data_IF_035807463733
#
_entry.id   IF_035807463733
#
_cell.length_a   1.000
_cell.length_b   1.000
_cell.length_c   1.000
_cell.angle_alpha   90.00
_cell.angle_beta   90.00
_cell.angle_gamma   90.00
#
_symmetry.space_group_name_H-M   'P 1'
#
loop_
_entity.id
_entity.type
_entity.pdbx_description
1 polymer ?
#
# COMPACT_ATOMS: atom_id res chain seq x y z
N UNK A 1 -3.92 -20.21 21.90
CA UNK A 1 -3.95 -18.65 21.39
C UNK A 1 -2.88 -18.37 20.88
N UNK A 2 -2.09 -18.33 19.97
CA UNK A 2 -1.19 -17.87 18.88
C UNK A 2 -0.92 -16.40 18.78
N UNK A 3 -0.50 -15.69 20.48
CA UNK A 3 0.01 -14.24 20.22
C UNK A 3 0.42 -13.68 18.68
N UNK A 4 -0.20 -13.37 18.01
CA UNK A 4 0.24 -12.56 16.99
C UNK A 4 0.95 -11.45 17.16
N UNK A 5 2.00 -11.57 16.45
CA UNK A 5 3.24 -11.14 16.58
C UNK A 5 3.17 -9.58 16.57
N UNK A 6 3.70 -8.64 17.12
CA UNK A 6 3.57 -6.55 17.57
C UNK A 6 3.82 -6.16 15.69
N UNK A 7 4.51 -7.02 15.12
CA UNK A 7 4.88 -6.51 13.13
C UNK A 7 3.55 -6.56 12.98
N UNK A 8 3.37 -7.88 12.90
CA UNK A 8 1.76 -8.15 11.98
C UNK A 8 0.84 -7.14 12.44
N UNK A 9 0.51 -7.28 13.65
CA UNK A 9 -0.12 -6.07 14.25
C UNK A 9 -0.20 -4.70 13.66
N UNK A 10 0.93 -4.27 13.63
CA UNK A 10 1.86 -3.05 13.47
C UNK A 10 1.16 -2.86 11.59
N UNK A 11 1.50 -4.08 10.92
CA UNK A 11 1.63 -3.89 9.53
C UNK A 11 -0.08 -4.19 9.04
N UNK A 12 -0.66 -4.65 9.81
CA UNK A 12 -2.22 -4.69 9.92
C UNK A 12 -2.90 -3.29 10.07
N UNK A 13 -2.43 -2.84 10.74
CA UNK A 13 -2.81 -1.39 11.20
C UNK A 13 -2.28 -0.52 9.74
N UNK A 14 -1.41 -0.28 9.58
CA UNK A 14 -0.94 0.90 8.54
C UNK A 14 -2.14 0.01 7.52
N UNK A 15 -2.00 -1.25 6.86
CA UNK A 15 -2.81 -1.37 6.06
C UNK A 15 -4.45 -1.21 5.80
N UNK A 16 -4.52 -1.74 6.49
CA UNK A 16 -6.20 -1.50 6.80
C UNK A 16 -6.67 0.06 6.87
N UNK A 17 -5.84 1.24 7.82
CA UNK A 17 -5.69 2.16 7.74
C UNK A 17 -5.53 2.67 6.38
N UNK A 18 -4.32 2.63 5.72
CA UNK A 18 -4.41 3.01 4.35
C UNK A 18 -5.37 2.81 3.23
N UNK A 19 -5.87 1.99 3.46
CA UNK A 19 -7.13 1.11 2.49
C UNK A 19 -7.88 1.89 2.98
N UNK A 20 -8.36 2.05 3.95
CA UNK A 20 -9.65 2.53 4.31
C UNK A 20 -9.62 4.36 3.33
N UNK A 21 -8.48 4.66 3.38
CA UNK A 21 -8.38 6.11 3.54
C UNK A 21 -8.29 6.28 1.33
N UNK A 22 -8.31 5.21 1.17
CA UNK A 22 -8.91 5.18 -0.37
C UNK A 22 -10.27 5.03 -0.62
N UNK A 23 -11.07 4.52 -0.02
CA UNK A 23 -13.09 4.88 0.10
C UNK A 23 -13.03 5.99 0.93
N UNK A 24 -11.83 6.49 1.94
CA UNK A 24 -12.76 7.55 2.83
C UNK A 24 -12.39 8.93 1.53
N UNK A 25 -10.96 9.30 1.31
CA UNK A 25 -10.44 10.29 0.64
C UNK A 25 -9.74 10.04 -0.71
N UNK A 26 -10.32 9.50 -1.86
CA UNK A 26 -10.13 9.03 -2.93
C UNK A 26 -8.94 9.82 -3.57
N UNK A 27 -9.36 11.47 -3.76
CA UNK A 27 -9.54 12.56 -4.17
C UNK A 27 -7.50 12.72 -4.23
N UNK A 28 -6.61 12.66 -3.69
CA UNK A 28 -5.52 12.34 -3.78
C UNK A 28 -4.68 11.28 -4.29
N UNK A 29 -5.20 9.96 -4.09
CA UNK A 29 -5.21 9.21 -4.86
C UNK A 29 -5.41 8.99 -6.45
N UNK A 30 -6.08 9.63 -6.83
CA UNK A 30 -6.64 10.12 -7.78
C UNK A 30 -5.69 11.06 -8.88
N UNK A 31 -5.15 12.16 -8.06
CA UNK A 31 -4.24 13.02 -8.78
C UNK A 31 -3.23 12.18 -9.24
N UNK A 32 -2.55 11.55 -8.43
CA UNK A 32 -1.37 10.63 -8.48
C UNK A 32 -1.40 9.34 -9.82
N UNK A 33 -2.67 8.96 -10.27
CA UNK A 33 -2.79 8.05 -11.18
C UNK A 33 -1.64 8.45 -12.11
N UNK A 34 -0.74 7.67 -12.76
CA UNK A 34 -0.43 7.83 -14.02
C UNK A 34 -1.02 7.46 -15.50
N UNK A 35 -1.38 8.61 -16.11
CA UNK A 35 -2.29 8.55 -17.40
C UNK A 35 -2.83 7.22 -18.45
N UNK A 36 -1.38 6.69 -18.55
CA UNK A 36 -1.74 5.00 -19.17
C UNK A 36 -2.59 3.82 -18.43
N UNK A 37 -3.24 4.11 -17.46
CA UNK A 37 -3.89 3.37 -16.48
C UNK A 37 -5.40 3.46 -17.00
N UNK A 38 -6.37 2.75 -17.18
CA UNK A 38 -7.71 2.82 -17.42
C UNK A 38 -8.14 2.82 -15.99
N UNK A 39 -9.41 3.21 -15.94
CA UNK A 39 -10.36 3.23 -14.74
C UNK A 39 -9.57 3.83 -13.31
N UNK A 40 -8.94 4.92 -13.50
CA UNK A 40 -8.19 5.50 -12.26
C UNK A 40 -9.23 4.46 -10.94
N UNK A 41 -10.50 5.75 -10.94
CA UNK A 41 -11.41 5.38 -9.31
C UNK A 41 -11.30 3.80 -9.38
N UNK A 42 -11.96 2.92 -10.63
CA UNK A 42 -11.94 1.68 -10.01
C UNK A 42 -10.40 0.86 -9.47
N UNK A 43 -9.17 1.44 -10.23
CA UNK A 43 -7.82 0.94 -9.51
C UNK A 43 -7.46 1.37 -7.97
N UNK A 44 -8.16 2.41 -7.94
CA UNK A 44 -7.93 3.04 -6.58
C UNK A 44 -8.65 1.86 -5.49
N UNK A 45 -10.12 2.08 -5.74
CA UNK A 45 -10.87 1.17 -4.62
C UNK A 45 -10.33 -0.66 -5.07
N UNK A 46 -10.20 -0.80 -6.12
CA UNK A 46 -9.48 -2.14 -6.05
C UNK A 46 -8.18 -2.34 -4.87
N UNK A 47 -7.36 -1.31 -5.19
CA UNK A 47 -5.94 -1.38 -4.45
C UNK A 47 -6.38 -1.05 -2.79
N UNK A 48 -7.73 -0.14 -2.60
CA UNK A 48 -7.77 -0.06 -1.37
C UNK A 48 -8.50 -1.19 -0.74
N UNK A 49 -9.04 -2.62 -1.67
CA UNK A 49 -9.81 -2.94 -0.98
C UNK A 49 -8.87 -4.38 -0.97
N UNK A 50 -7.82 -4.23 -1.38
CA UNK A 50 -6.66 -5.73 -1.22
C UNK A 50 -5.76 -4.66 0.08
N UNK A 51 -5.14 -3.91 0.23
CA UNK A 51 -4.68 -3.49 1.50
C UNK A 51 -5.57 -3.97 2.88
N UNK A 52 -6.72 -3.57 2.84
CA UNK A 52 -7.60 -3.97 3.84
C UNK A 52 -7.30 -5.48 3.98
N UNK A 53 -7.87 -6.22 2.75
CA UNK A 53 -7.63 -8.01 2.69
C UNK A 53 -6.69 -8.33 3.23
N UNK A 54 -5.86 -7.89 3.00
CA UNK A 54 -4.35 -8.24 3.21
C UNK A 54 -3.88 -7.60 4.59
N UNK A 55 -4.19 -6.88 4.65
CA UNK A 55 -3.92 -6.32 6.07
C UNK A 55 -4.71 -7.09 8.01
N UNK A 56 -5.81 -7.49 6.98
CA UNK A 56 -6.47 -8.55 8.12
C UNK A 56 -6.17 -9.57 8.00
N UNK A 57 -5.94 -10.17 6.61
CA UNK A 57 -5.21 -11.40 6.16
C UNK A 57 -3.62 -11.61 7.24
N UNK A 58 -2.73 -10.66 7.39
CA UNK A 58 -1.78 -10.80 8.36
C UNK A 58 -2.03 -11.34 9.61
N UNK A 59 -3.15 -11.16 10.02
CA UNK A 59 -3.79 -11.49 11.79
C UNK A 59 -4.18 -12.73 11.82
N UNK A 60 -4.62 -13.77 11.19
CA UNK A 60 -5.12 -14.93 10.63
C UNK A 60 -3.40 -15.78 10.33
N UNK A 61 -2.99 -16.89 11.15
CA UNK A 61 -1.88 -17.77 10.89
C UNK A 61 -2.25 -18.27 9.25
N UNK A 62 -3.40 -18.56 9.32
CA UNK A 62 -3.93 -19.38 8.42
C UNK A 62 -4.40 -18.93 6.68
N UNK A 63 -4.63 -17.56 6.78
CA UNK A 63 -4.09 -16.36 5.72
C UNK A 63 -3.20 -15.64 5.48
N UNK A 64 -1.45 -15.66 6.37
CA UNK A 64 -0.75 -15.06 6.17
C UNK A 64 0.12 -15.00 5.29
N UNK A 65 0.49 -16.38 4.53
CA UNK A 65 0.74 -16.53 3.30
C UNK A 65 0.42 -16.04 2.08
N UNK A 66 -0.79 -15.93 2.04
CA UNK A 66 -2.07 -15.30 0.61
C UNK A 66 -1.60 -13.70 0.94
N UNK A 67 -1.65 -13.25 2.39
CA UNK A 67 -1.82 -12.18 2.67
C UNK A 67 -0.76 -11.24 1.98
N UNK A 68 0.49 -12.05 2.70
CA UNK A 68 1.60 -11.67 2.11
C UNK A 68 2.37 -11.88 0.83
N UNK A 69 1.73 -12.19 -0.16
CA UNK A 69 1.87 -12.66 -1.14
C UNK A 69 1.20 -11.50 -1.93
N UNK A 70 -0.32 -11.36 -1.52
CA UNK A 70 -1.11 -10.39 -2.18
C UNK A 70 -0.63 -8.84 -2.30
N UNK A 71 -0.04 -8.18 -0.88
CA UNK A 71 0.52 -7.57 -0.30
C UNK A 71 1.86 -7.11 -1.07
N UNK A 72 2.86 -7.60 -1.29
CA UNK A 72 4.24 -7.60 -1.54
C UNK A 72 3.68 -7.36 -3.42
N UNK A 73 2.45 -8.63 -4.07
CA UNK A 73 2.11 -8.30 -5.65
C UNK A 73 1.85 -6.52 -5.36
N UNK A 74 0.69 -6.24 -4.65
CA UNK A 74 -0.18 -4.86 -4.61
C UNK A 74 0.87 -3.68 -4.36
N UNK A 75 2.03 -3.51 -3.38
CA UNK A 75 3.51 -2.75 -3.36
C UNK A 75 3.77 -2.49 -4.82
N UNK A 76 4.49 -3.50 -5.18
CA UNK A 76 4.95 -3.51 -6.61
C UNK A 76 3.93 -2.72 -8.03
N UNK A 77 2.56 -3.07 -7.40
CA UNK A 77 1.63 -2.57 -8.66
C UNK A 77 1.49 -1.54 -8.30
N UNK A 78 1.38 -0.97 -7.19
CA UNK A 78 1.44 0.73 -6.74
C UNK A 78 2.85 1.64 -7.05
N UNK A 79 3.81 0.96 -7.08
CA UNK A 79 5.45 1.83 -7.29
C UNK A 79 5.41 2.55 -8.40
N UNK A 80 4.98 2.13 -9.86
CA UNK A 80 4.63 3.16 -10.87
C UNK A 80 3.57 4.62 -10.77
N UNK A 81 2.73 4.33 -9.41
CA UNK A 81 2.09 5.31 -9.33
C UNK A 81 3.16 6.52 -8.23
N UNK A 82 3.61 6.05 -7.55
CA UNK A 82 4.78 6.95 -6.72
C UNK A 82 5.80 7.52 -7.38
N UNK A 83 6.35 6.93 -8.42
CA UNK A 83 7.35 7.43 -9.47
C UNK A 83 6.67 8.22 -10.07
N UNK A 84 5.64 8.05 -10.54
CA UNK A 84 4.37 9.29 -11.30
C UNK A 84 4.31 10.46 -10.28
N UNK A 85 4.21 10.53 -9.25
CA UNK A 85 4.03 11.42 -8.02
C UNK A 85 4.93 11.99 -8.35
N UNK A 86 6.79 11.04 -8.33
CA UNK A 86 7.92 12.14 -8.20
C UNK A 86 7.97 12.56 -9.08
N UNK A 87 7.54 12.65 -10.65
CA UNK A 87 7.63 13.42 -11.55
C UNK A 87 7.14 14.33 -12.03
N UNK A 88 5.74 14.74 -11.03
CA UNK A 88 4.60 15.73 -10.97
C UNK A 88 4.55 16.39 -9.75
N UNK A 89 5.51 16.19 -8.59
CA UNK A 89 5.44 16.69 -7.50
C UNK A 89 5.39 18.02 -7.51
N UNK A 90 6.15 19.00 -8.47
CA UNK A 90 5.69 20.60 -8.68
C UNK A 90 4.71 20.68 -8.87
N UNK A 91 3.31 20.05 -9.66
CA UNK A 91 1.95 20.19 -9.45
C UNK A 91 1.39 19.99 -8.43
N UNK A 92 1.73 18.85 -7.58
CA UNK A 92 0.94 18.62 -6.59
C UNK A 92 1.61 19.25 -5.29
N UNK A 93 2.57 20.45 -5.57
CA UNK A 93 2.98 21.25 -4.09
C UNK A 93 3.26 20.64 -3.05
N UNK A 94 4.03 19.19 -3.93
CA UNK A 94 4.85 17.93 -2.64
C UNK A 94 6.00 18.73 -2.80
N UNK A 95 6.96 18.50 -1.36
CA UNK A 95 8.54 18.72 -1.48
C UNK A 95 8.87 17.55 -1.79
N UNK A 96 9.82 17.64 -2.79
CA UNK A 96 10.78 16.32 -3.57
C UNK A 96 11.26 15.49 -2.55
N UNK A 97 11.74 16.11 -1.26
CA UNK A 97 12.20 15.24 -0.42
C UNK A 97 11.67 14.48 0.06
N UNK A 98 10.54 14.34 0.23
CA UNK A 98 9.09 13.85 1.39
C UNK A 98 8.99 12.48 0.31
N UNK A 99 9.04 12.78 -0.73
CA UNK A 99 8.81 11.57 -2.12
C UNK A 99 9.67 11.10 -2.34
N UNK A 100 11.02 11.44 -2.31
CA UNK A 100 12.64 10.45 -2.12
C UNK A 100 12.34 9.76 -1.03
N UNK A 101 12.22 10.21 0.19
CA UNK A 101 11.78 9.52 1.21
C UNK A 101 11.29 8.76 0.99
N UNK A 102 9.76 8.62 0.57
CA UNK A 102 8.31 7.46 0.10
C UNK A 102 9.20 6.03 -0.36
N UNK A 103 10.03 6.51 -1.27
CA UNK A 103 10.26 5.59 -2.33
C UNK A 103 11.48 4.42 -1.76
N UNK A 104 12.52 4.32 -0.80
CA UNK A 104 12.75 3.44 -0.33
C UNK A 104 12.21 3.38 1.36
N UNK A 105 11.23 3.84 1.57
CA UNK A 105 10.07 2.92 2.39
C UNK A 105 9.55 1.92 2.04
N UNK A 106 9.19 2.22 0.35
CA UNK A 106 8.30 0.96 0.08
C UNK A 106 8.85 -0.27 -0.53
N UNK A 107 10.28 -0.63 -0.55
CA UNK A 107 11.05 -1.91 -0.15
C UNK A 107 11.23 -2.27 1.65
N UNK A 108 11.32 -1.40 2.04
CA UNK A 108 11.27 -1.26 3.98
C UNK A 108 10.04 -2.05 4.25
N UNK A 109 8.53 -1.73 4.18
CA UNK A 109 7.29 -2.26 3.99
C UNK A 109 7.20 -3.75 3.36
N UNK A 110 7.85 -3.95 1.94
CA UNK A 110 7.99 -5.02 1.15
C UNK A 110 8.76 -6.29 1.99
N UNK A 111 9.77 -6.15 2.80
CA UNK A 111 10.66 -6.58 3.82
C UNK A 111 9.70 -6.83 4.61
N UNK A 112 9.34 -6.07 5.54
CA UNK A 112 8.41 -5.92 6.86
C UNK A 112 6.81 -7.13 6.42
N UNK A 113 6.70 -6.76 5.47
CA UNK A 113 5.55 -8.06 5.03
C UNK A 113 5.85 -9.36 4.80
N UNK A 114 7.09 -9.01 3.96
CA UNK A 114 7.70 -10.62 3.91
C UNK A 114 8.10 -10.94 5.24
N UNK A 115 8.44 -10.60 6.22
CA UNK A 115 8.93 -11.20 7.38
C UNK A 115 7.92 -11.46 8.38
N UNK A 116 6.52 -10.86 8.41
CA UNK A 116 5.54 -10.95 9.05
C UNK A 116 4.35 -12.37 8.52
N UNK A 117 4.83 -12.84 6.93
CA UNK A 117 4.01 -13.54 6.22
C UNK A 117 4.83 -15.03 6.41
N UNK A 118 6.20 -15.18 7.27
CA UNK A 118 6.94 -16.23 7.66
C UNK A 118 6.11 -17.03 8.91
#
# INVERSE_FOLDING_TARGET
>A
MSRVPWSCGLLALLFVGAGLLHFLHPAPYLRIMPPALPAPRLLVLLSGAAEVAGGLGLLWPATRRWARWGLLALLLAVLPANIYMLQIHTQLHLPAWALWARLPLQPLLMWGVWRAGR
#
